data_IF_940494161076
#
_entry.id   IF_940494161076
#
_cell.length_a   1.000
_cell.length_b   1.000
_cell.length_c   1.000
_cell.angle_alpha   90.00
_cell.angle_beta   90.00
_cell.angle_gamma   90.00
#
_symmetry.space_group_name_H-M   'P 1'
#
loop_
_entity.id
_entity.type
_entity.pdbx_description
1 polymer ?
#
# COMPACT_ATOMS: atom_id res chain seq x y z
N UNK A 1 -11.30 21.70 29.49
CA UNK A 1 -12.25 21.76 27.96
C UNK A 1 -11.23 22.09 26.73
N UNK A 2 -9.93 22.33 27.43
CA UNK A 2 -8.47 22.72 26.17
C UNK A 2 -8.40 21.38 25.32
N UNK A 3 -8.19 20.64 24.82
CA UNK A 3 -8.37 19.22 24.25
C UNK A 3 -9.27 19.66 22.88
N UNK A 4 -10.63 20.00 23.26
CA UNK A 4 -11.55 20.43 21.90
C UNK A 4 -10.85 21.54 20.88
N UNK A 5 -10.64 22.43 22.26
CA UNK A 5 -10.24 23.89 21.35
C UNK A 5 -9.01 24.07 20.63
N UNK A 6 -8.20 22.96 21.30
CA UNK A 6 -6.60 23.21 20.41
C UNK A 6 -6.77 22.12 19.49
N UNK A 7 -7.50 20.98 19.48
CA UNK A 7 -7.87 20.89 17.89
C UNK A 7 -8.58 21.64 17.12
N UNK A 8 -9.74 22.06 17.05
CA UNK A 8 -10.38 23.11 16.72
C UNK A 8 -9.80 24.30 15.96
N UNK A 9 -8.79 24.93 16.99
CA UNK A 9 -8.09 26.20 16.49
C UNK A 9 -6.59 25.97 15.07
N UNK A 10 -6.70 27.35 15.02
CA UNK A 10 -5.56 27.04 13.62
C UNK A 10 -4.13 26.81 14.63
N UNK A 11 -2.91 25.99 14.25
CA UNK A 11 -2.68 25.56 13.04
C UNK A 11 -3.17 24.02 12.97
N UNK A 12 -4.06 23.53 13.91
CA UNK A 12 -4.25 22.21 14.20
C UNK A 12 -5.57 21.70 13.34
N UNK A 13 -6.14 22.51 13.34
CA UNK A 13 -7.43 22.04 12.76
C UNK A 13 -7.49 22.10 11.07
N UNK A 14 -6.92 22.53 10.62
CA UNK A 14 -6.70 21.71 9.09
C UNK A 14 -5.98 20.44 9.01
N UNK A 15 -5.33 20.23 9.87
CA UNK A 15 -5.06 18.43 9.97
C UNK A 15 -6.26 17.89 10.68
N UNK A 16 -6.85 18.05 11.52
CA UNK A 16 -8.39 17.55 12.15
C UNK A 16 -9.35 17.56 10.99
N UNK A 17 -9.18 18.06 10.34
CA UNK A 17 -10.37 18.26 9.02
C UNK A 17 -10.18 17.61 7.94
N UNK A 18 -9.04 16.68 7.66
CA UNK A 18 -7.95 16.20 7.07
C UNK A 18 -8.32 14.88 7.86
N UNK A 19 -7.94 14.80 8.91
CA UNK A 19 -8.38 13.25 9.83
C UNK A 19 -9.87 12.59 9.77
N UNK A 20 -10.66 13.83 10.13
CA UNK A 20 -11.91 13.55 9.51
C UNK A 20 -12.15 12.69 8.62
N UNK A 21 -11.82 13.21 6.99
CA UNK A 21 -11.86 13.40 5.86
C UNK A 21 -11.69 11.04 5.99
N UNK A 22 -10.00 11.48 6.34
CA UNK A 22 -9.67 10.09 6.65
C UNK A 22 -10.58 8.91 7.37
N UNK A 23 -11.05 9.32 8.31
CA UNK A 23 -11.85 8.41 9.07
C UNK A 23 -13.13 8.38 8.37
N UNK A 24 -13.51 9.21 7.71
CA UNK A 24 -14.89 8.93 6.87
C UNK A 24 -14.84 8.02 5.84
N UNK A 25 -13.17 8.18 5.26
CA UNK A 25 -13.09 7.25 3.80
C UNK A 25 -13.50 5.56 4.76
N UNK A 26 -12.55 5.35 5.86
CA UNK A 26 -12.34 4.55 6.06
C UNK A 26 -13.34 3.44 6.93
N UNK A 27 -14.97 4.43 7.49
CA UNK A 27 -16.10 3.92 7.65
C UNK A 27 -16.77 3.61 6.21
N UNK A 28 -16.63 3.89 5.30
CA UNK A 28 -16.72 4.02 4.43
C UNK A 28 -16.56 2.38 3.55
N UNK A 29 -15.00 2.73 3.91
CA UNK A 29 -14.17 0.75 3.46
C UNK A 29 -14.66 0.42 4.17
N UNK A 30 -14.35 0.37 5.01
CA UNK A 30 -15.29 -1.12 6.36
C UNK A 30 -16.57 -1.69 6.04
N UNK A 31 -17.36 -0.19 5.48
CA UNK A 31 -18.89 -0.77 5.51
C UNK A 31 -18.81 -1.66 4.32
N UNK A 32 -18.01 -1.72 3.09
CA UNK A 32 -17.82 -2.31 1.80
C UNK A 32 -18.38 -0.90 0.63
N UNK A 33 -18.35 -0.46 1.01
CA UNK A 33 -18.65 1.00 -0.32
C UNK A 33 -17.46 1.72 -1.08
N UNK A 34 -16.63 1.41 -0.25
CA UNK A 34 -15.09 1.50 -0.84
C UNK A 34 -14.06 0.54 -0.43
N UNK A 35 -12.97 0.36 -1.90
CA UNK A 35 -12.45 -0.62 -2.04
C UNK A 35 -11.02 0.49 -2.43
N UNK A 36 -10.12 -0.15 -1.13
CA UNK A 36 -9.04 0.90 -0.96
C UNK A 36 -8.17 0.58 -2.43
N UNK A 37 -8.02 -0.50 -2.74
CA UNK A 37 -7.19 -1.20 -3.96
C UNK A 37 -7.42 -0.62 -5.58
N UNK A 38 -8.76 -0.09 -5.48
CA UNK A 38 -9.00 0.89 -6.57
C UNK A 38 -8.11 2.19 -6.65
N UNK A 39 -7.84 2.58 -5.51
CA UNK A 39 -7.39 3.93 -5.23
C UNK A 39 -5.59 3.49 -4.87
N UNK A 40 -4.53 2.36 -4.91
CA UNK A 40 -3.40 1.88 -5.08
C UNK A 40 -3.41 1.97 -5.93
N UNK A 41 -4.44 1.16 -7.25
CA UNK A 41 -3.54 0.69 -8.07
C UNK A 41 -3.39 1.72 -9.42
N UNK A 42 -4.42 2.87 -9.13
CA UNK A 42 -3.62 4.16 -10.42
C UNK A 42 -3.09 5.43 -9.61
N UNK A 43 -2.78 5.49 -8.76
CA UNK A 43 -2.10 6.26 -8.37
C UNK A 43 0.04 6.36 -8.47
N UNK A 44 -0.05 6.25 -9.63
CA UNK A 44 1.49 6.19 -9.88
C UNK A 44 1.43 8.03 -9.68
N UNK A 45 1.80 8.25 -8.36
CA UNK A 45 2.08 9.73 -7.79
C UNK A 45 3.07 9.89 -8.26
N UNK A 46 3.22 10.91 -9.89
CA UNK A 46 4.44 11.23 -10.08
C UNK A 46 4.29 12.67 -8.69
N UNK A 47 4.70 12.55 -8.37
CA UNK A 47 5.24 13.44 -7.17
C UNK A 47 5.85 14.86 -7.91
N UNK A 48 5.22 16.05 -8.40
CA UNK A 48 6.28 16.59 -9.31
C UNK A 48 6.98 17.58 -8.58
N UNK A 49 8.43 17.02 -8.46
CA UNK A 49 9.45 17.46 -7.49
C UNK A 49 10.60 16.42 -7.93
N UNK A 50 11.08 17.01 -9.00
CA UNK A 50 12.12 16.45 -9.29
C UNK A 50 12.93 14.57 -9.58
N UNK A 51 12.75 14.29 -10.59
CA UNK A 51 13.26 12.87 -10.88
C UNK A 51 13.88 11.42 -10.10
N UNK A 52 13.42 11.67 -8.57
CA UNK A 52 13.72 10.60 -8.20
C UNK A 52 12.39 10.26 -7.02
N UNK A 53 11.42 10.91 -7.42
CA UNK A 53 10.05 10.87 -6.49
C UNK A 53 9.56 9.61 -6.29
N UNK A 54 9.53 8.30 -7.12
CA UNK A 54 9.24 6.98 -7.03
C UNK A 54 10.21 6.37 -6.38
N UNK A 55 11.57 6.88 -6.11
CA UNK A 55 12.27 6.07 -5.64
C UNK A 55 12.61 6.13 -4.08
N UNK A 56 12.10 7.53 -3.68
CA UNK A 56 11.88 8.17 -2.21
C UNK A 56 10.72 7.25 -1.53
N UNK A 57 9.63 7.45 -2.21
CA UNK A 57 8.32 6.89 -2.14
C UNK A 57 8.45 5.70 -1.51
N UNK A 58 9.27 4.58 -2.89
CA UNK A 58 9.42 3.25 -2.63
C UNK A 58 10.69 2.06 -1.55
N UNK A 59 11.46 3.62 -1.43
CA UNK A 59 12.47 3.33 -0.13
C UNK A 59 11.54 3.67 1.06
N UNK A 60 10.93 4.47 1.39
CA UNK A 60 10.14 4.57 2.98
C UNK A 60 8.83 4.22 3.07
N UNK A 61 7.91 3.70 2.29
CA UNK A 61 7.06 3.31 1.88
C UNK A 61 6.47 2.17 1.22
N UNK A 62 7.64 1.97 0.77
CA UNK A 62 7.45 0.06 -0.48
C UNK A 62 6.77 -0.98 0.34
N UNK A 63 5.92 -1.25 -0.42
CA UNK A 63 5.00 -2.71 0.26
C UNK A 63 3.89 -2.39 1.21
N UNK A 64 3.63 -0.95 1.43
CA UNK A 64 1.91 -0.62 2.20
C UNK A 64 1.21 -0.10 0.80
N UNK A 65 0.00 -0.48 1.14
CA UNK A 65 -1.00 0.48 0.10
C UNK A 65 -0.27 1.98 0.64
N UNK A 66 -0.59 2.79 -0.59
CA UNK A 66 -0.92 4.12 -0.37
C UNK A 66 -1.19 4.62 0.64
N UNK A 67 -3.08 4.41 0.21
CA UNK A 67 -4.16 5.13 0.89
C UNK A 67 -3.77 4.89 2.57
N UNK A 68 -3.41 3.52 2.72
CA UNK A 68 -2.52 3.41 4.22
C UNK A 68 -1.52 4.42 4.54
N UNK A 69 -0.31 4.53 3.90
CA UNK A 69 0.44 5.45 4.28
C UNK A 69 0.07 6.86 4.24
N UNK A 70 -0.66 7.50 3.35
CA UNK A 70 -1.06 8.69 3.67
C UNK A 70 -2.03 9.42 4.69
N UNK A 71 -3.22 8.24 5.38
CA UNK A 71 -3.38 8.26 6.72
C UNK A 71 -2.83 8.01 7.95
N UNK A 72 -1.59 7.07 7.52
CA UNK A 72 -0.90 7.57 8.84
C UNK A 72 0.38 8.69 8.66
N UNK A 73 0.14 9.76 7.54
CA UNK A 73 1.10 10.81 7.69
C UNK A 73 0.20 11.73 7.99
N UNK A 74 -1.19 11.85 7.87
CA UNK A 74 -1.81 12.55 8.28
C UNK A 74 -2.77 12.78 9.84
N UNK A 75 -2.07 11.68 10.19
CA UNK A 75 -2.68 10.88 11.68
C UNK A 75 -1.46 11.51 12.26
N UNK A 76 -0.31 11.09 12.27
CA UNK A 76 1.23 11.73 12.69
C UNK A 76 1.34 13.27 12.70
N UNK A 77 0.90 13.79 11.44
CA UNK A 77 1.07 15.60 11.39
C UNK A 77 0.13 16.02 12.48
N UNK A 78 -1.15 15.71 12.28
CA UNK A 78 -2.44 15.85 13.45
C UNK A 78 -1.82 15.66 14.87
N UNK A 79 -1.18 14.87 15.52
CA UNK A 79 -0.31 14.62 16.65
C UNK A 79 1.07 15.62 16.82
N UNK A 80 1.88 15.39 16.02
CA UNK A 80 2.97 16.13 16.02
C UNK A 80 2.36 17.77 16.21
N UNK A 81 1.14 18.35 15.09
CA UNK A 81 0.94 19.47 15.30
C UNK A 81 0.09 19.91 16.70
N UNK A 82 -0.77 18.87 17.12
CA UNK A 82 -0.99 19.31 18.44
C UNK A 82 -0.27 19.34 19.88
N UNK A 83 0.99 18.55 19.43
CA UNK A 83 1.41 18.45 20.84
C UNK A 83 2.44 20.02 20.50
N UNK A 84 3.13 20.08 19.34
CA UNK A 84 3.78 21.54 19.11
C UNK A 84 3.30 22.47 19.31
N UNK A 85 1.73 22.56 19.35
CA UNK A 85 1.04 23.75 19.40
C UNK A 85 0.94 24.24 21.09
N UNK A 86 0.90 23.06 21.96
CA UNK A 86 0.58 22.99 23.38
C UNK A 86 2.21 23.08 23.97
N UNK A 87 3.40 22.74 23.11
CA UNK A 87 4.62 22.80 23.65
C UNK A 87 4.97 23.99 23.23
N UNK A 88 4.81 24.76 22.36
CA UNK A 88 5.42 26.34 21.94
C UNK A 88 4.24 27.42 21.78
N UNK A 89 2.75 26.87 22.94
CA UNK A 89 2.03 28.12 23.01
C UNK A 89 2.36 28.98 23.13
N UNK A 90 3.53 29.22 24.25
CA UNK A 90 4.31 30.70 24.06
C UNK A 90 5.31 31.11 23.05
N UNK A 91 5.22 30.49 22.19
CA UNK A 91 5.76 30.59 20.52
C UNK A 91 4.97 31.36 19.84
N UNK A 92 3.66 31.03 19.98
CA UNK A 92 2.72 31.28 19.39
C UNK A 92 2.49 33.02 19.76
N UNK A 93 2.85 34.11 19.21
CA UNK A 93 2.74 35.69 19.20
C UNK A 93 1.03 35.94 19.10
N UNK A 94 0.72 36.93 19.44
CA UNK A 94 -0.38 37.95 19.04
C UNK A 94 -0.44 38.30 17.52
N UNK A 95 -1.69 38.36 17.04
CA UNK A 95 -2.38 38.88 15.78
C UNK A 95 -1.73 38.23 14.57
N UNK A 96 -0.90 38.82 13.17
CA UNK A 96 -0.51 38.34 12.72
C UNK A 96 0.58 37.19 12.48
N UNK A 97 1.61 37.75 13.70
CA UNK A 97 2.64 36.62 14.06
C UNK A 97 1.91 35.60 14.00
N UNK A 98 0.64 35.34 15.05
CA UNK A 98 0.31 33.94 15.27
C UNK A 98 0.05 32.98 13.85
N UNK A 99 -0.46 33.71 12.68
CA UNK A 99 -0.50 33.12 11.75
C UNK A 99 0.78 32.66 10.82
N UNK A 100 1.64 33.25 10.73
CA UNK A 100 2.95 32.99 10.40
C UNK A 100 3.50 31.90 11.08
N UNK A 101 3.61 32.21 12.48
CA UNK A 101 4.53 30.86 13.38
C UNK A 101 3.22 29.67 13.34
N UNK A 102 2.09 29.64 12.96
CA UNK A 102 0.92 28.76 13.36
C UNK A 102 1.47 28.05 11.78
N UNK A 103 1.41 28.78 10.51
CA UNK A 103 1.61 28.03 8.91
C UNK A 103 3.31 27.49 9.13
N UNK A 104 4.29 28.06 9.80
CA UNK A 104 5.24 27.49 9.96
C UNK A 104 5.41 26.18 10.96
N UNK A 105 4.81 26.17 11.83
CA UNK A 105 4.33 24.81 12.37
C UNK A 105 3.45 24.02 11.86
N UNK A 106 2.40 24.26 10.49
CA UNK A 106 2.11 23.27 10.28
C UNK A 106 2.91 22.63 9.13
N UNK A 107 3.94 23.68 8.64
CA UNK A 107 4.79 23.05 7.83
C UNK A 107 5.97 21.98 8.40
N UNK A 108 6.49 22.29 9.30
CA UNK A 108 7.36 21.39 10.13
C UNK A 108 6.61 20.49 10.80
N UNK A 109 4.95 20.84 10.76
CA UNK A 109 4.55 19.18 11.38
C UNK A 109 4.64 18.20 10.50
N UNK A 110 4.44 18.71 9.37
CA UNK A 110 4.21 17.42 8.06
C UNK A 110 5.73 17.22 7.24
N UNK A 111 6.82 17.85 7.86
CA UNK A 111 8.19 17.59 7.89
C UNK A 111 8.67 16.32 8.74
N UNK A 112 8.31 16.53 9.85
CA UNK A 112 8.58 15.76 11.36
C UNK A 112 7.75 14.45 10.42
N UNK A 113 6.46 14.32 10.40
CA UNK A 113 5.26 13.47 9.99
C UNK A 113 5.77 12.27 9.22
N UNK A 114 6.78 13.16 7.97
CA UNK A 114 7.16 12.22 7.27
C UNK A 114 7.98 11.11 7.81
N UNK A 115 9.43 11.81 8.16
CA UNK A 115 10.12 10.02 8.05
C UNK A 115 9.60 9.17 9.70
N UNK A 116 8.74 10.37 10.39
CA UNK A 116 7.63 9.39 11.38
C UNK A 116 6.83 8.51 11.11
N UNK A 117 6.30 8.41 10.04
CA UNK A 117 5.36 7.56 8.87
C UNK A 117 6.17 6.62 8.03
N UNK A 118 7.30 6.73 7.91
CA UNK A 118 8.06 5.79 7.18
C UNK A 118 8.67 4.57 8.23
N UNK A 119 8.97 5.12 9.41
CA UNK A 119 9.46 4.14 10.53
C UNK A 119 8.24 3.35 11.10
N UNK A 120 6.94 3.97 10.88
CA UNK A 120 5.71 3.24 11.48
C UNK A 120 5.27 2.33 10.28
N UNK A 121 5.40 2.47 9.48
CA UNK A 121 5.30 1.52 8.23
C UNK A 121 6.02 0.56 7.74
N UNK A 122 7.06 0.47 8.20
CA UNK A 122 8.23 -0.18 7.88
C UNK A 122 7.79 -2.07 9.06
N UNK A 123 7.72 -1.63 10.04
CA UNK A 123 7.11 -2.86 10.90
C UNK A 123 5.79 -3.59 10.08
N UNK A 124 5.01 -2.85 9.53
CA UNK A 124 3.57 -3.01 9.12
C UNK A 124 4.04 -3.66 7.38
N UNK A 125 5.15 -3.71 6.64
CA UNK A 125 5.59 -3.75 5.28
C UNK A 125 5.42 -5.61 5.89
N UNK A 126 6.23 -5.87 6.81
CA UNK A 126 6.15 -7.48 7.13
C UNK A 126 4.73 -8.26 6.83
N UNK A 127 3.88 -7.88 7.27
CA UNK A 127 2.01 -8.18 7.32
C UNK A 127 1.78 -8.72 5.65
N UNK A 128 2.14 -7.19 5.30
CA UNK A 128 1.57 -6.58 3.62
C UNK A 128 2.23 -7.71 2.87
N UNK A 129 3.73 -7.63 3.01
CA UNK A 129 4.32 -8.45 2.25
C UNK A 129 4.43 -9.87 2.10
N UNK A 130 3.91 -10.71 3.39
CA UNK A 130 3.58 -12.01 3.66
C UNK A 130 1.89 -12.07 2.85
N UNK A 131 1.12 -11.25 3.00
CA UNK A 131 -0.34 -11.55 2.77
C UNK A 131 -0.10 -11.65 1.11
N UNK A 132 1.08 -10.69 0.72
CA UNK A 132 1.03 -10.94 -1.30
C UNK A 132 1.73 -12.38 -1.69
N UNK A 133 3.27 -12.78 -0.97
CA UNK A 133 3.71 -13.75 -0.51
C UNK A 133 2.97 -15.36 -0.19
N UNK A 134 2.16 -15.08 0.67
CA UNK A 134 1.58 -16.08 0.79
C UNK A 134 -0.02 -16.49 0.34
N UNK A 135 -0.89 -15.84 -0.63
CA UNK A 135 -1.73 -15.74 -1.60
C UNK A 135 -1.15 -16.36 -2.97
N UNK A 136 0.24 -16.48 -3.37
CA UNK A 136 1.08 -16.84 -4.26
C UNK A 136 1.52 -18.09 -3.82
N UNK A 137 2.25 -18.30 -2.68
CA UNK A 137 2.91 -19.82 -2.27
C UNK A 137 1.94 -20.64 -1.74
N UNK A 138 0.32 -20.09 -1.69
CA UNK A 138 -0.81 -20.96 -1.47
C UNK A 138 -1.47 -21.57 -2.97
N UNK A 139 -0.86 -20.93 -3.69
CA UNK A 139 -1.51 -21.78 -5.43
C UNK A 139 -0.61 -22.93 -5.52
N UNK A 140 1.00 -23.39 -5.08
CA UNK A 140 1.22 -24.41 -5.14
C UNK A 140 1.05 -25.29 -4.66
N UNK A 141 0.75 -26.29 -5.13
CA UNK A 141 0.21 -27.91 -5.10
C UNK A 141 -1.30 -27.58 -5.09
N UNK A 142 -1.85 -26.42 -6.14
CA UNK A 142 -3.08 -27.07 -6.64
C UNK A 142 -3.05 -27.41 -7.86
N UNK A 143 -3.75 -27.92 -8.78
CA UNK A 143 -4.02 -28.22 -10.26
C UNK A 143 -4.79 -26.94 -10.91
N UNK A 144 -3.82 -26.97 -11.93
CA UNK A 144 -4.35 -25.57 -12.99
C UNK A 144 -4.62 -25.87 -14.40
N UNK A 145 -5.30 -25.34 -14.98
CA UNK A 145 -5.78 -25.59 -16.32
C UNK A 145 -5.07 -24.76 -17.11
N UNK A 146 -4.42 -25.22 -18.32
CA UNK A 146 -3.67 -24.14 -19.20
C UNK A 146 -4.36 -23.50 -20.08
N UNK A 147 -3.86 -22.14 -20.08
CA UNK A 147 -4.76 -21.27 -20.96
C UNK A 147 -4.10 -20.84 -22.22
N UNK A 148 -3.09 -21.01 -22.32
CA UNK A 148 -2.23 -20.93 -23.89
C UNK A 148 -2.10 -21.80 -24.04
N UNK A 149 -2.02 -21.72 -25.86
CA UNK A 149 -1.40 -23.16 -26.73
C UNK A 149 -0.45 -23.69 -26.65
N UNK A 150 0.48 -23.01 -25.53
CA UNK A 150 1.76 -23.27 -26.00
C UNK A 150 2.51 -22.97 -24.73
N UNK A 151 3.44 -23.78 -23.30
CA UNK A 151 3.90 -23.35 -22.43
C UNK A 151 5.67 -23.58 -22.92
N UNK A 152 6.43 -22.69 -22.55
CA UNK A 152 7.70 -22.84 -23.07
C UNK A 152 8.42 -22.20 -21.41
N UNK A 153 10.19 -22.34 -21.20
CA UNK A 153 10.82 -21.43 -20.29
C UNK A 153 10.38 -20.60 -20.06
N UNK A 154 9.95 -19.50 -20.97
CA UNK A 154 10.15 -18.06 -20.83
C UNK A 154 8.24 -17.87 -20.87
N UNK A 155 7.39 -18.49 -21.46
CA UNK A 155 6.14 -17.81 -21.68
C UNK A 155 5.11 -19.05 -21.47
N UNK A 156 4.20 -18.53 -21.04
CA UNK A 156 2.84 -19.38 -20.47
C UNK A 156 2.18 -18.86 -19.78
N UNK A 157 0.84 -19.41 -20.00
CA UNK A 157 -0.65 -18.98 -18.80
C UNK A 157 -1.36 -19.39 -18.38
N UNK A 158 -1.62 -19.87 -16.94
CA UNK A 158 -3.14 -21.30 -16.86
C UNK A 158 -3.39 -20.88 -16.00
N UNK A 159 -4.88 -21.42 -15.76
CA UNK A 159 -5.86 -21.09 -14.92
C UNK A 159 -5.65 -21.83 -14.02
N UNK A 160 -6.14 -20.93 -12.42
CA UNK A 160 -5.82 -21.86 -11.11
C UNK A 160 -7.21 -21.31 -10.46
N UNK A 161 -7.67 -22.30 -9.71
CA UNK A 161 -9.12 -22.01 -8.80
C UNK A 161 -8.62 -22.13 -7.18
N UNK A 162 -8.88 -21.41 -6.58
CA UNK A 162 -8.49 -21.05 -5.08
C UNK A 162 -9.52 -20.28 -4.73
N UNK A 163 -10.10 -21.08 -3.70
CA UNK A 163 -11.57 -20.55 -2.48
C UNK A 163 -12.36 -19.76 -3.70
N UNK A 164 -12.86 -20.55 -4.84
CA UNK A 164 -14.30 -20.23 -5.67
C UNK A 164 -13.74 -18.79 -6.37
N UNK A 165 -12.48 -18.72 -6.30
CA UNK A 165 -12.15 -17.56 -7.83
C UNK A 165 -11.06 -18.24 -8.79
N UNK A 166 -11.16 -17.73 -9.75
CA UNK A 166 -10.36 -18.02 -11.01
C UNK A 166 -9.27 -17.30 -11.39
N UNK A 167 -8.29 -17.39 -10.89
CA UNK A 167 -6.48 -16.90 -10.74
C UNK A 167 -5.84 -17.30 -12.68
N UNK A 168 -5.63 -15.95 -13.15
CA UNK A 168 -4.84 -16.13 -14.06
C UNK A 168 -3.80 -16.12 -13.67
N UNK A 169 -2.32 -16.76 -13.86
CA UNK A 169 -1.08 -16.78 -13.52
C UNK A 169 0.15 -17.38 -14.77
N UNK A 170 1.11 -16.75 -14.38
CA UNK A 170 1.78 -16.94 -15.24
C UNK A 170 2.37 -18.15 -15.39
N UNK A 171 2.92 -18.82 -16.16
CA UNK A 171 3.82 -20.80 -15.94
C UNK A 171 4.64 -20.73 -16.40
N UNK A 172 5.37 -21.01 -16.49
CA UNK A 172 6.80 -22.21 -17.24
C UNK A 172 7.50 -23.21 -16.67
N UNK A 173 7.48 -24.02 -18.03
CA UNK A 173 7.86 -25.21 -17.54
C UNK A 173 9.56 -25.57 -18.67
N UNK A 174 9.92 -26.12 -17.90
CA UNK A 174 11.67 -26.95 -18.31
C UNK A 174 11.27 -27.69 -19.59
N UNK A 175 10.72 -28.20 -19.96
CA UNK A 175 10.44 -29.41 -20.76
C UNK A 175 9.40 -28.52 -21.81
N UNK A 176 9.90 -28.62 -22.71
CA UNK A 176 9.79 -27.57 -24.38
C UNK A 176 8.71 -28.90 -24.79
N UNK A 177 7.53 -28.09 -24.76
CA UNK A 177 5.96 -28.79 -25.60
C UNK A 177 5.61 -29.66 -25.37
N UNK A 178 5.73 -30.22 -23.84
CA UNK A 178 4.72 -31.02 -23.14
C UNK A 178 3.11 -30.81 -22.97
N UNK A 179 2.97 -29.25 -23.09
CA UNK A 179 1.62 -28.85 -22.54
C UNK A 179 0.60 -28.18 -24.14
N UNK A 180 -0.73 -28.00 -23.79
CA UNK A 180 -1.40 -27.55 -24.86
C UNK A 180 -2.82 -26.95 -24.34
N UNK A 181 -3.24 -26.04 -24.71
CA UNK A 181 -4.10 -25.47 -24.13
C UNK A 181 -5.56 -26.00 -23.53
N UNK A 182 -6.17 -26.28 -22.43
CA UNK A 182 -6.74 -27.05 -21.62
C UNK A 182 -6.01 -28.43 -20.87
N UNK A 183 -4.75 -28.31 -21.08
CA UNK A 183 -4.22 -29.34 -19.90
C UNK A 183 -4.31 -29.15 -18.73
N UNK A 184 -3.91 -30.16 -18.00
CA UNK A 184 -4.21 -30.08 -16.70
C UNK A 184 -2.53 -29.90 -16.05
N UNK A 185 -2.26 -29.14 -15.03
CA UNK A 185 -0.47 -29.15 -14.63
C UNK A 185 -1.09 -28.65 -13.32
N UNK A 186 0.03 -29.16 -12.25
CA UNK A 186 0.63 -28.95 -11.28
C UNK A 186 1.28 -27.91 -10.51
N UNK A 187 1.25 -26.83 -10.14
CA UNK A 187 1.78 -25.85 -9.45
C UNK A 187 2.79 -26.59 -8.64
N UNK A 188 4.16 -26.52 -8.72
CA UNK A 188 5.24 -26.68 -7.84
C UNK A 188 6.07 -26.42 -7.16
N UNK A 189 6.27 -24.72 -8.08
CA UNK A 189 7.25 -23.86 -7.68
C UNK A 189 6.77 -22.22 -8.11
N UNK A 190 6.95 -21.82 -6.68
CA UNK A 190 6.87 -20.38 -7.38
C UNK A 190 8.04 -19.62 -7.33
N UNK A 191 8.52 -18.99 -8.55
CA UNK A 191 9.36 -18.29 -8.33
C UNK A 191 9.85 -16.84 -8.39
N UNK A 192 9.45 -16.20 -6.86
CA UNK A 192 9.49 -14.82 -6.56
C UNK A 192 10.30 -13.74 -7.07
N UNK A 193 11.03 -13.82 -8.10
CA UNK A 193 12.09 -13.02 -8.50
C UNK A 193 11.37 -12.86 -10.27
N UNK A 194 10.77 -14.03 -11.13
CA UNK A 194 10.51 -13.70 -12.69
C UNK A 194 8.57 -13.52 -11.94
N UNK A 195 8.11 -13.43 -10.96
CA UNK A 195 6.72 -13.59 -10.60
C UNK A 195 5.85 -14.87 -11.54
N UNK A 196 6.61 -16.30 -11.82
CA UNK A 196 6.13 -17.29 -12.43
C UNK A 196 6.35 -18.34 -11.83
N UNK A 197 5.05 -19.42 -11.69
CA UNK A 197 5.19 -20.56 -11.55
C UNK A 197 5.82 -21.91 -12.64
N UNK A 198 6.72 -22.60 -11.78
CA UNK A 198 6.95 -24.33 -12.54
C UNK A 198 6.18 -24.68 -12.46
N UNK A 199 5.43 -25.54 -13.52
CA UNK A 199 4.27 -26.40 -13.50
C UNK A 199 4.72 -27.72 -14.06
N UNK A 200 4.48 -29.19 -13.50
CA UNK A 200 4.38 -30.29 -13.80
C UNK A 200 3.35 -30.93 -14.63
N UNK A 201 3.48 -31.66 -15.51
CA UNK A 201 2.47 -33.11 -15.55
C UNK A 201 2.00 -33.78 -14.22
N UNK A 202 0.58 -33.87 -14.45
CA UNK A 202 0.07 -34.43 -12.85
C UNK A 202 0.43 -35.91 -13.40
N UNK A 203 0.87 -36.85 -11.75
CA UNK A 203 1.43 -37.96 -12.16
C UNK A 203 0.38 -39.34 -11.77
N UNK A 204 -0.85 -38.50 -11.67
CA UNK A 204 -1.97 -39.75 -11.51
C UNK A 204 -2.67 -40.16 -12.38
#
# INVERSE_FOLDING_TARGET
MDFLNTAFTFPTVVYSTLLLIVLLFWLISLAGFADPDMLDGDADIEVEGGADGGSLWQMGFGGVPLTVSISLIVALSWVVSFYAQKLFAYLLGDGVMFYLTGGAFMLGSLFVALPLAAAAVRPLRGVFDSQQTSSKDALVGLECVIATGKVTATFGQARVSHEGSEQLVEVRCDEENTFTQGDKALLIEHNTTTHSYTIVTNPW
#
